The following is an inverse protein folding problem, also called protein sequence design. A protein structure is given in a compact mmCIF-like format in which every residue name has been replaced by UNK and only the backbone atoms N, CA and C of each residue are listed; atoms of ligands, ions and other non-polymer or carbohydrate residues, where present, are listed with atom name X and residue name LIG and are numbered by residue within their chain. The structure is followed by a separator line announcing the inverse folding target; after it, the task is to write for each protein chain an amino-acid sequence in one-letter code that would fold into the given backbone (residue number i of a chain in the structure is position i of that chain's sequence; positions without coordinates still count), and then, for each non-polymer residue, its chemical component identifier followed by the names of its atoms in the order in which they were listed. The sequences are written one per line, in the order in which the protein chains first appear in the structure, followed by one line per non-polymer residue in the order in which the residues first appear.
data_IF_845911734761
#
_entry.id   IF_845911734761
#
_cell.length_a   1.000
_cell.length_b   1.000
_cell.length_c   1.000
_cell.angle_alpha   90.00
_cell.angle_beta   90.00
_cell.angle_gamma   90.00
#
_symmetry.space_group_name_H-M   'P 1'
#
loop_
_entity.id
_entity.type
_entity.pdbx_description
1 polymer ?
#
# COMPACT_ATOMS: atom_id res chain seq x y z
N UNK A 1 -5.96 -17.67 7.71
CA UNK A 1 -4.96 -16.43 7.97
C UNK A 1 -3.99 -15.40 7.22
N UNK A 2 -3.89 -15.98 6.02
CA UNK A 2 -3.22 -14.94 5.20
C UNK A 2 -3.84 -13.66 4.78
N UNK A 3 -5.28 -13.65 4.92
CA UNK A 3 -6.15 -12.26 4.96
C UNK A 3 -5.83 -11.52 5.90
N UNK A 4 -5.76 -12.37 6.99
CA UNK A 4 -5.70 -11.54 8.42
C UNK A 4 -4.46 -10.79 8.59
N UNK A 5 -3.40 -11.58 7.67
CA UNK A 5 -1.88 -10.65 7.79
C UNK A 5 -2.18 -9.72 6.97
N UNK A 6 -2.34 -9.47 5.62
CA UNK A 6 -3.05 -8.63 4.77
C UNK A 6 -3.06 -7.69 5.66
N UNK A 7 -4.65 -7.80 6.39
CA UNK A 7 -5.45 -6.64 6.82
C UNK A 7 -4.49 -5.47 7.99
N UNK A 8 -3.35 -6.43 9.01
CA UNK A 8 -2.49 -5.62 9.38
C UNK A 8 -1.46 -5.08 8.75
N UNK A 9 -0.46 -5.85 7.84
CA UNK A 9 0.42 -5.34 7.03
C UNK A 9 -0.26 -3.85 6.54
N UNK A 10 -1.77 -4.22 5.61
CA UNK A 10 -1.78 -2.54 5.34
C UNK A 10 -2.41 -1.70 6.13
N UNK A 11 -2.90 -1.99 7.10
CA UNK A 11 -2.83 -0.72 8.42
C UNK A 11 -2.02 -0.45 8.66
N UNK A 12 -1.07 -1.12 9.51
CA UNK A 12 0.38 0.07 9.69
C UNK A 12 0.86 0.53 8.73
N UNK A 13 0.95 0.18 7.48
CA UNK A 13 1.11 0.68 6.16
C UNK A 13 0.24 1.92 6.55
N UNK A 14 -1.04 2.05 6.28
CA UNK A 14 -1.97 3.47 6.46
C UNK A 14 -1.34 4.12 7.87
N UNK A 15 -0.85 3.32 8.50
CA UNK A 15 -0.22 4.45 9.89
C UNK A 15 0.82 5.09 9.41
N UNK A 16 1.42 4.59 8.82
CA UNK A 16 2.37 5.22 7.90
C UNK A 16 2.82 6.67 7.10
N UNK A 17 1.51 6.02 6.46
CA UNK A 17 0.60 7.02 5.72
C UNK A 17 0.59 8.23 5.86
N UNK A 18 1.04 9.87 5.56
CA UNK A 18 0.94 11.34 5.77
C UNK A 18 0.78 11.83 4.45
N UNK A 19 -0.27 12.24 4.90
CA UNK A 19 -0.60 13.80 3.51
C UNK A 19 0.91 14.79 3.83
N UNK A 20 1.19 15.06 4.91
CA UNK A 20 1.55 16.18 5.07
C UNK A 20 3.31 15.70 4.76
N UNK A 21 3.95 14.32 4.79
CA UNK A 21 4.95 14.29 4.33
C UNK A 21 5.32 14.30 2.94
N UNK A 22 4.01 13.87 1.70
CA UNK A 22 3.51 13.89 0.67
C UNK A 22 3.66 16.09 0.11
N UNK A 23 3.19 16.71 0.76
CA UNK A 23 3.34 17.86 0.45
C UNK A 23 4.59 18.49 0.80
N UNK A 24 5.76 17.62 1.87
CA UNK A 24 7.22 18.51 1.36
C UNK A 24 7.96 17.84 0.75
N UNK A 25 7.30 17.13 -0.19
CA UNK A 25 8.50 16.45 -1.55
C UNK A 25 8.87 17.93 -2.30
N UNK A 26 9.72 17.81 -2.64
CA UNK A 26 9.88 19.15 -3.71
C UNK A 26 9.06 18.22 -5.11
N UNK A 27 9.56 19.49 -5.58
CA UNK A 27 9.05 19.07 -7.18
C UNK A 27 9.58 18.17 -8.49
N UNK A 28 10.98 18.34 -7.94
CA UNK A 28 11.70 17.57 -8.82
C UNK A 28 11.71 15.91 -8.36
N UNK A 29 11.74 15.89 -7.30
CA UNK A 29 11.64 14.28 -6.51
C UNK A 29 10.28 13.87 -7.11
N UNK A 30 9.15 14.44 -7.26
CA UNK A 30 7.65 14.06 -7.70
C UNK A 30 7.66 14.02 -9.20
N UNK A 31 8.37 14.69 -9.71
CA UNK A 31 8.77 14.50 -11.22
C UNK A 31 9.25 13.19 -11.53
N UNK A 32 10.79 12.84 -10.96
CA UNK A 32 11.54 11.64 -11.06
C UNK A 32 10.89 10.68 -10.82
N UNK A 33 9.64 10.29 -10.05
CA UNK A 33 8.68 9.60 -9.95
C UNK A 33 7.94 9.30 -10.20
N UNK A 34 7.01 10.15 -10.90
CA UNK A 34 6.03 10.37 -12.07
C UNK A 34 6.76 9.45 -13.11
N UNK A 35 7.89 10.43 -13.55
CA UNK A 35 8.63 10.02 -14.94
C UNK A 35 8.94 8.24 -14.90
N UNK A 36 9.13 7.63 -13.89
CA UNK A 36 9.54 6.48 -13.45
C UNK A 36 8.45 5.62 -13.21
N UNK A 37 7.79 6.11 -12.73
CA UNK A 37 6.26 4.76 -12.87
C UNK A 37 5.97 4.94 -13.73
N UNK A 38 5.95 5.58 -14.69
CA UNK A 38 5.17 5.59 -16.10
C UNK A 38 5.67 4.54 -16.63
N UNK A 39 7.49 5.60 -17.03
CA UNK A 39 8.07 4.55 -17.90
C UNK A 39 8.37 3.04 -17.44
N UNK A 40 8.37 2.56 -15.88
CA UNK A 40 8.11 0.78 -15.96
C UNK A 40 6.95 0.32 -16.03
N UNK A 41 5.92 0.52 -15.14
CA UNK A 41 4.58 0.75 -15.84
C UNK A 41 4.48 0.38 -17.53
N UNK A 42 5.31 0.98 -18.31
CA UNK A 42 4.86 0.66 -19.75
C UNK A 42 5.64 -0.41 -20.04
N UNK A 43 6.88 0.07 -19.72
CA UNK A 43 8.31 -1.36 -19.96
C UNK A 43 7.35 -2.82 -19.58
N UNK A 44 7.20 -2.96 -18.11
CA UNK A 44 6.37 -4.05 -17.72
C UNK A 44 5.32 -4.43 -18.08
N UNK A 45 4.01 -3.74 -18.63
CA UNK A 45 3.23 -4.00 -19.35
C UNK A 45 3.93 -4.72 -20.75
N UNK A 46 4.91 -3.80 -21.31
CA UNK A 46 4.69 -4.62 -22.81
C UNK A 46 6.06 -5.46 -22.77
N UNK A 47 6.54 -5.88 -21.66
CA UNK A 47 7.07 -7.08 -21.52
C UNK A 47 6.24 -8.36 -21.28
N UNK A 48 4.82 -8.31 -20.55
CA UNK A 48 4.17 -8.86 -20.34
C UNK A 48 3.27 -9.33 -21.29
N UNK A 49 2.69 -8.48 -22.11
CA UNK A 49 2.54 -8.48 -23.52
C UNK A 49 3.47 -9.27 -24.46
N UNK A 50 4.86 -9.16 -24.53
CA UNK A 50 5.24 -9.64 -25.39
C UNK A 50 5.58 -11.57 -24.99
N UNK A 51 5.83 -11.73 -23.42
CA UNK A 51 5.26 -12.60 -22.78
C UNK A 51 4.27 -13.60 -23.21
N UNK A 52 3.04 -13.24 -24.16
CA UNK A 52 2.07 -13.74 -23.98
C UNK A 52 0.98 -13.40 -22.74
N UNK A 53 1.15 -12.62 -22.10
CA UNK A 53 0.50 -12.80 -20.83
C UNK A 53 -0.70 -11.71 -21.00
N UNK A 54 -1.69 -12.09 -20.22
CA UNK A 54 -3.37 -11.09 -20.47
C UNK A 54 -3.17 -9.71 -19.96
N UNK A 55 -4.22 -8.84 -20.53
CA UNK A 55 -3.99 -7.57 -19.94
C UNK A 55 -3.38 -7.36 -18.14
N UNK A 56 -4.76 -8.16 -17.68
CA UNK A 56 -4.14 -7.97 -16.16
C UNK A 56 -2.95 -7.82 -15.59
N UNK A 57 -2.35 -9.01 -16.13
CA UNK A 57 -1.34 -9.56 -15.58
C UNK A 57 -0.14 -8.73 -15.76
N UNK A 58 -0.66 -7.79 -17.08
CA UNK A 58 0.87 -7.22 -17.78
C UNK A 58 1.07 -5.56 -16.90
N UNK A 59 -0.44 -5.42 -16.49
CA UNK A 59 -0.52 -4.41 -15.92
C UNK A 59 0.16 -4.16 -14.06
N UNK A 60 -0.34 -5.62 -13.81
CA UNK A 60 0.19 -6.55 -12.45
C UNK A 60 1.95 -6.07 -12.36
N UNK A 61 2.37 -7.13 -13.47
CA UNK A 61 3.68 -6.86 -13.78
C UNK A 61 4.27 -5.60 -13.67
N UNK A 62 3.43 -4.34 -14.24
CA UNK A 62 3.78 -2.82 -15.06
C UNK A 62 4.27 -2.07 -13.43
N UNK A 63 3.31 -2.35 -12.56
CA UNK A 63 3.12 -1.94 -11.12
C UNK A 63 3.87 -2.67 -10.50
N UNK A 64 4.18 -3.91 -10.42
CA UNK A 64 5.22 -4.38 -9.42
C UNK A 64 6.88 -4.06 -9.86
N UNK A 65 6.88 -3.76 -10.91
CA UNK A 65 8.13 -3.04 -11.63
C UNK A 65 8.55 -1.85 -11.35
N UNK A 66 7.33 -1.17 -11.18
CA UNK A 66 7.50 0.57 -10.79
C UNK A 66 7.93 1.26 -9.24
N UNK A 67 8.18 -0.32 -8.40
CA UNK A 67 7.96 0.10 -7.07
C UNK A 67 9.73 -0.12 -7.14
N UNK A 68 10.54 0.59 -6.14
CA UNK A 68 11.68 0.58 -5.15
C UNK A 68 11.61 -0.21 -4.02
N UNK A 69 12.57 -0.46 -3.56
CA UNK A 69 12.69 -1.36 -2.42
C UNK A 69 13.96 0.05 -1.34
N UNK A 70 13.06 1.14 -0.63
CA UNK A 70 13.18 2.04 0.41
C UNK A 70 14.47 1.14 1.36
N UNK A 71 14.12 0.16 1.71
CA UNK A 71 14.88 -0.22 2.41
C UNK A 71 16.54 -0.39 2.43
N UNK A 72 16.60 -0.94 1.10
CA UNK A 72 17.62 -1.39 0.15
C UNK A 72 18.18 0.13 -0.46
N UNK A 73 17.73 0.72 -0.65
CA UNK A 73 18.27 2.00 -1.30
C UNK A 73 19.21 2.84 -0.09
N UNK A 74 18.39 2.82 0.98
CA UNK A 74 18.96 3.56 2.27
C UNK A 74 20.05 2.91 3.10
N UNK A 75 19.90 1.65 3.30
CA UNK A 75 21.22 0.61 3.37
C UNK A 75 22.45 1.04 2.34
N UNK A 76 22.57 0.91 1.25
CA UNK A 76 23.25 1.04 0.12
C UNK A 76 23.57 2.33 0.11
N UNK A 77 22.86 3.60 0.40
CA UNK A 77 23.79 4.98 0.90
C UNK A 77 24.18 5.45 1.99
N UNK A 78 24.14 4.66 3.22
CA UNK A 78 24.56 4.32 4.40
C UNK A 78 25.94 3.25 4.07
N UNK A 79 26.29 2.49 3.46
CA UNK A 79 27.68 2.18 3.19
C UNK A 79 28.26 2.38 2.41
N UNK A 80 27.97 3.57 1.35
CA UNK A 80 28.27 4.26 0.13
C UNK A 80 28.60 5.83 1.02
N UNK A 81 28.34 5.78 2.24
CA UNK A 81 28.21 7.12 3.01
C UNK A 81 28.18 8.41 1.96
N UNK A 82 26.82 8.09 1.18
CA UNK A 82 26.35 9.54 0.30
C UNK A 82 25.04 10.15 1.08
N UNK A 83 24.71 9.79 2.13
CA UNK A 83 23.00 10.08 2.47
C UNK A 83 23.42 11.66 1.95
N UNK A 84 24.65 12.35 2.83
CA UNK A 84 24.29 13.86 2.69
C UNK A 84 24.37 14.63 1.14
N UNK A 85 24.83 13.77 -0.06
CA UNK A 85 24.67 14.17 -1.22
C UNK A 85 23.49 15.15 -1.86
N UNK A 86 23.29 16.14 -2.46
CA UNK A 86 22.45 16.53 -2.81
C UNK A 86 21.44 15.87 -3.49
N UNK A 87 21.83 14.74 -4.44
CA UNK A 87 21.02 13.96 -4.82
C UNK A 87 20.10 12.68 -4.15
N UNK A 88 20.56 12.49 -3.20
CA UNK A 88 20.20 11.65 -2.25
C UNK A 88 18.87 12.34 -1.62
N UNK A 89 19.17 13.22 -1.34
CA UNK A 89 17.33 13.97 -0.92
C UNK A 89 16.56 13.87 -2.02
N UNK A 90 16.70 14.15 -3.10
CA UNK A 90 15.69 13.99 -4.24
C UNK A 90 14.92 12.14 -4.77
N UNK A 91 16.28 11.39 -4.26
CA UNK A 91 16.13 9.61 -4.37
C UNK A 91 15.26 9.31 -3.40
N UNK A 92 15.28 10.14 -1.98
CA UNK A 92 14.03 10.22 -0.91
C UNK A 92 13.03 10.51 -1.26
N UNK A 93 12.84 12.05 -1.55
CA UNK A 93 11.60 11.84 -1.81
C UNK A 93 10.74 11.28 -3.33
N UNK A 94 11.78 10.81 -3.97
CA UNK A 94 11.39 10.23 -5.03
C UNK A 94 10.72 8.51 -4.30
N UNK A 95 11.14 7.80 -3.89
CA UNK A 95 10.84 6.78 -2.74
C UNK A 95 9.50 7.00 -1.90
N UNK A 96 9.41 8.17 -1.00
CA UNK A 96 8.06 8.87 -0.64
C UNK A 96 7.11 8.62 -1.80
N UNK A 97 6.95 9.52 -2.88
CA UNK A 97 6.22 9.24 -3.81
C UNK A 97 6.10 7.85 -4.53
N UNK A 98 6.82 7.28 -5.01
CA UNK A 98 6.67 5.68 -4.85
C UNK A 98 6.06 5.11 -3.98
N UNK A 99 6.18 4.96 -2.79
CA UNK A 99 5.30 4.11 -1.87
C UNK A 99 3.60 4.80 -1.30
N UNK A 100 3.65 5.86 -1.81
CA UNK A 100 2.41 6.40 -1.73
C UNK A 100 1.40 6.31 -3.17
N UNK A 101 2.28 5.92 -4.00
CA UNK A 101 1.62 5.70 -5.42
C UNK A 101 1.59 4.10 -5.24
N UNK A 102 1.93 3.16 -4.76
CA UNK A 102 2.20 1.89 -4.65
C UNK A 102 1.12 1.70 -3.69
N UNK A 103 0.69 2.26 -2.96
CA UNK A 103 -0.92 2.08 -2.47
C UNK A 103 -1.79 2.67 -2.66
N UNK A 104 -1.63 3.41 -3.86
CA UNK A 104 -2.85 3.74 -4.98
C UNK A 104 -2.72 2.80 -5.68
N UNK A 105 -1.99 2.21 -6.40
CA UNK A 105 -2.04 1.34 -7.58
C UNK A 105 -2.45 -0.18 -6.74
N UNK A 106 -1.98 -0.55 -5.56
CA UNK A 106 -2.58 -1.60 -4.72
C UNK A 106 -4.29 -1.44 -4.70
N UNK A 107 -4.49 -0.54 -4.38
CA UNK A 107 -5.99 -0.17 -4.26
C UNK A 107 -6.77 -0.03 -5.77
N UNK A 108 -6.38 0.48 -6.61
CA UNK A 108 -6.51 0.07 -8.01
C UNK A 108 -6.85 -0.91 -8.70
N UNK A 109 -5.48 -1.35 -8.42
CA UNK A 109 -5.43 -3.18 -9.27
C UNK A 109 -6.17 -4.06 -8.29
N UNK A 110 -6.61 -4.07 -7.00
CA UNK A 110 -6.94 -4.95 -6.18
C UNK A 110 -8.42 -4.75 -6.44
N UNK A 111 -9.33 -3.74 -7.17
CA UNK A 111 -10.49 -3.20 -7.56
C UNK A 111 -10.78 -3.72 -8.76
N UNK A 112 -9.65 -3.90 -9.74
CA UNK A 112 -9.81 -3.97 -10.86
C UNK A 112 -9.84 -5.20 -10.72
N UNK A 113 -9.06 -6.44 -10.14
CA UNK A 113 -9.15 -7.46 -10.05
C UNK A 113 -10.55 -8.24 -9.46
N UNK A 114 -11.20 -7.73 -9.02
CA UNK A 114 -12.47 -7.80 -7.99
C UNK A 114 -13.77 -7.67 -9.55
N UNK A 115 -13.54 -6.99 -10.20
CA UNK A 115 -14.63 -6.57 -11.09
C UNK A 115 -14.53 -7.46 -12.11
N UNK A 116 -13.71 -8.04 -12.54
CA UNK A 116 -13.74 -8.65 -13.67
C UNK A 116 -13.89 -8.32 -14.76
N UNK A 117 -14.50 -6.92 -14.69
CA UNK A 117 -14.58 -6.99 -16.25
C UNK A 117 -14.58 -5.63 -16.89
N UNK A 118 -14.04 -5.52 -18.32
CA UNK A 118 -13.17 -4.75 -18.66
C UNK A 118 -13.82 -3.61 -19.92
N UNK A 119 -15.13 -3.49 -19.71
CA UNK A 119 -15.74 -2.11 -20.04
C UNK A 119 -15.04 -1.10 -19.67
N UNK A 120 -14.70 0.25 -20.55
CA UNK A 120 -14.01 1.49 -20.06
C UNK A 120 -15.10 2.10 -19.21
N UNK A 121 -16.42 2.17 -19.72
CA UNK A 121 -17.43 2.34 -18.92
C UNK A 121 -17.15 2.16 -17.57
N UNK A 122 -17.12 0.58 -17.08
CA UNK A 122 -17.41 0.27 -15.68
C UNK A 122 -16.55 0.68 -15.09
N UNK A 123 -15.42 0.39 -15.91
CA UNK A 123 -13.76 0.92 -15.28
C UNK A 123 -14.10 2.33 -14.93
N UNK A 124 -14.69 3.47 -15.22
CA UNK A 124 -15.06 4.84 -15.02
C UNK A 124 -15.60 4.98 -14.16
N UNK A 125 -16.84 4.22 -13.53
CA UNK A 125 -17.82 3.98 -12.56
C UNK A 125 -16.95 3.03 -11.55
N UNK A 126 -16.39 2.47 -11.51
CA UNK A 126 -15.47 1.67 -10.75
C UNK A 126 -14.49 2.84 -9.64
N UNK A 127 -13.53 3.47 -10.68
CA UNK A 127 -13.07 4.59 -10.21
C UNK A 127 -13.54 5.78 -9.73
N UNK A 128 -14.66 6.26 -10.01
CA UNK A 128 -15.74 6.92 -9.52
C UNK A 128 -16.29 6.64 -7.82
N UNK A 129 -16.63 5.25 -8.13
CA UNK A 129 -16.94 5.00 -6.97
C UNK A 129 -16.05 4.96 -5.45
N UNK A 130 -15.15 4.36 -6.21
CA UNK A 130 -13.55 4.65 -5.25
C UNK A 130 -13.34 5.71 -4.74
N UNK A 131 -13.23 6.75 -5.75
CA UNK A 131 -13.01 8.44 -5.27
C UNK A 131 -13.98 8.35 -3.86
N UNK A 132 -15.04 8.42 -4.54
CA UNK A 132 -16.19 8.77 -3.82
C UNK A 132 -16.36 8.19 -2.24
N UNK A 133 -15.65 7.17 -2.10
CA UNK A 133 -15.98 6.79 -1.07
C UNK A 133 -14.71 6.66 -0.50
N UNK A 134 -13.39 6.84 -0.85
CA UNK A 134 -12.25 7.70 -0.42
C UNK A 134 -12.82 8.93 0.29
N UNK A 135 -13.20 9.79 -0.51
CA UNK A 135 -13.35 11.02 0.07
C UNK A 135 -14.27 11.32 1.31
N UNK A 136 -15.44 10.13 0.92
CA UNK A 136 -16.72 10.19 2.17
C UNK A 136 -15.74 10.13 3.23
N UNK A 137 -15.12 8.45 3.59
CA UNK A 137 -14.43 8.00 4.53
C UNK A 137 -13.58 8.57 5.12
N UNK A 138 -12.54 9.56 4.33
CA UNK A 138 -11.82 10.46 4.99
C UNK A 138 -12.57 11.37 5.64
N UNK A 139 -13.13 12.20 5.39
CA UNK A 139 -14.17 13.05 6.30
C UNK A 139 -14.90 12.92 6.85
N UNK A 140 -15.56 12.09 6.76
CA UNK A 140 -15.92 11.26 7.99
C UNK A 140 -14.98 10.86 9.16
N UNK A 141 -13.85 9.78 9.14
CA UNK A 141 -13.10 9.43 9.56
C UNK A 141 -12.11 10.70 10.64
N UNK A 142 -11.55 11.66 9.89
CA UNK A 142 -10.67 12.97 10.09
C UNK A 142 -11.57 14.09 10.86
N UNK A 143 -13.10 13.62 11.23
CA UNK A 143 -14.17 14.46 12.43
C UNK A 143 -14.38 13.18 13.18
N UNK A 144 -14.98 12.14 13.11
CA UNK A 144 -15.05 11.25 14.22
C UNK A 144 -13.96 10.96 15.28
N UNK A 145 -12.64 10.46 14.09
CA UNK A 145 -11.81 9.46 14.88
C UNK A 145 -11.09 9.86 16.43
N UNK A 146 -10.55 11.47 15.41
CA UNK A 146 -9.83 12.55 16.79
C UNK A 146 -11.17 12.41 18.13
N UNK A 147 -12.37 12.67 17.49
CA UNK A 147 -13.14 13.46 18.21
C UNK A 147 -13.24 12.08 19.44
N UNK A 148 -13.79 10.86 18.88
CA UNK A 148 -13.51 9.47 19.52
C UNK A 148 -12.62 9.29 20.39
N UNK A 149 -11.14 9.33 19.71
CA UNK A 149 -9.92 9.39 20.76
C UNK A 149 -9.68 10.48 22.26
N UNK A 150 -10.31 11.24 21.35
CA UNK A 150 -10.14 12.73 22.77
C UNK A 150 -10.82 12.50 23.59
N UNK A 151 -12.34 12.28 23.25
CA UNK A 151 -13.52 11.68 24.34
C UNK A 151 -13.33 10.58 25.34
N UNK A 152 -12.62 9.54 24.89
CA UNK A 152 -12.14 8.71 25.59
C UNK A 152 -10.47 8.40 25.94
N UNK A 153 -10.29 9.34 26.38
CA UNK A 153 -8.44 9.59 26.44
C UNK A 153 -8.16 9.15 27.88
N UNK A 154 -9.33 9.29 29.20
CA UNK A 154 -9.05 8.73 30.54
C UNK A 154 -9.22 7.51 30.38
N UNK A 155 -9.72 6.42 29.48
CA UNK A 155 -10.01 5.05 29.41
C UNK A 155 -8.96 4.52 28.64
N UNK A 156 -8.29 5.16 28.17
CA UNK A 156 -7.63 4.41 26.89
C UNK A 156 -5.69 4.12 28.05
N UNK A 157 -5.96 3.02 28.13
CA UNK A 157 -4.16 2.50 28.41
C UNK A 157 -3.70 1.62 27.02
N UNK A 158 -2.60 1.62 27.44
CA UNK A 158 -1.86 0.74 26.35
C UNK A 158 -2.82 -0.25 25.34
N UNK A 159 -3.06 -1.17 26.13
CA UNK A 159 -3.93 -2.25 26.15
C UNK A 159 -5.44 -1.82 25.28
N UNK A 160 -5.76 -1.37 25.90
CA UNK A 160 -7.29 -0.28 25.64
C UNK A 160 -7.14 0.52 24.32
N UNK A 161 -6.19 1.08 24.23
CA UNK A 161 -5.54 1.91 23.03
C UNK A 161 -5.49 0.73 21.86
N UNK A 162 -4.17 -0.61 21.99
CA UNK A 162 -3.81 -1.00 20.96
C UNK A 162 -5.76 -2.10 20.84
N UNK A 163 -6.49 -2.52 20.97
CA UNK A 163 -7.88 -3.13 21.29
C UNK A 163 -8.63 -2.33 20.97
N UNK A 164 -8.89 -1.18 20.57
CA UNK A 164 -9.82 0.18 20.16
C UNK A 164 -9.51 0.27 18.64
N UNK A 165 -8.29 0.16 18.45
CA UNK A 165 -7.22 0.43 17.12
C UNK A 165 -7.55 -0.62 15.96
N UNK A 166 -7.42 -1.80 16.58
CA UNK A 166 -7.80 -3.11 16.20
C UNK A 166 -9.11 -3.30 15.64
N UNK A 167 -9.82 -2.72 16.46
CA UNK A 167 -11.78 -2.94 16.34
C UNK A 167 -11.83 -1.77 15.34
N UNK A 168 -11.58 -0.41 15.33
CA UNK A 168 -11.57 0.59 14.48
C UNK A 168 -11.13 -0.27 12.65
N UNK A 169 -10.13 -0.54 13.07
CA UNK A 169 -9.55 -1.59 11.47
C UNK A 169 -10.71 -2.09 11.45
N UNK A 170 -10.75 -3.49 11.96
CA UNK A 170 -11.78 -4.90 11.48
C UNK A 170 -13.38 -4.04 11.29
N UNK A 171 -13.71 -2.96 11.82
CA UNK A 171 -15.05 -2.17 11.51
C UNK A 171 -14.96 -1.55 10.19
N UNK A 172 -13.28 -0.96 9.82
CA UNK A 172 -13.24 -0.47 8.73
C UNK A 172 -12.82 -1.08 7.32
N UNK A 173 -12.51 -2.54 7.61
CA UNK A 173 -12.53 -3.68 6.63
C UNK A 173 -13.85 -4.39 6.64
N UNK A 174 -15.10 -4.46 7.41
CA UNK A 174 -16.43 -4.73 7.21
C UNK A 174 -17.06 -3.93 6.48
N UNK A 175 -16.90 -2.57 6.58
CA UNK A 175 -17.78 -1.34 5.94
C UNK A 175 -16.97 -0.83 4.37
N UNK A 176 -15.61 -1.48 3.90
CA UNK A 176 -15.06 -1.86 2.62
C UNK A 176 -15.74 -2.78 2.16
N UNK A 177 -15.86 -4.15 2.83
CA UNK A 177 -16.39 -5.21 2.15
C UNK A 177 -17.63 -5.32 1.42
N UNK A 178 -18.49 -4.86 3.18
CA UNK A 178 -19.82 -4.35 2.32
C UNK A 178 -20.35 -3.33 0.92
N UNK A 179 -19.23 -2.09 1.15
CA UNK A 179 -19.03 -1.77 0.18
C UNK A 179 -18.84 -1.92 -1.65
N UNK A 180 -17.99 -3.08 -1.94
CA UNK A 180 -17.73 -4.13 -2.94
C UNK A 180 -16.25 -3.49 -2.95
N UNK A 181 -15.54 -3.75 -1.72
CA UNK A 181 -13.99 -3.04 -1.71
C UNK A 181 -13.26 -4.46 -1.27
N UNK A 182 -12.19 -4.27 -1.41
CA UNK A 182 -11.00 -5.19 -1.10
C UNK A 182 -11.22 -4.84 0.85
N UNK A 183 -11.18 -5.76 1.82
CA UNK A 183 -10.64 -5.91 2.93
C UNK A 183 -9.10 -5.03 3.01
N UNK A 184 -8.25 -4.91 2.35
CA UNK A 184 -7.39 -4.39 2.53
C UNK A 184 -7.15 -2.98 2.46
N UNK A 185 -8.20 -2.42 1.63
CA UNK A 185 -8.34 -0.94 1.07
C UNK A 185 -8.92 -0.86 2.76
N UNK A 186 -9.91 -1.82 3.11
CA UNK A 186 -10.58 -0.62 4.71
C UNK A 186 -9.53 -0.99 5.38
N UNK A 187 -8.56 -1.62 5.98
CA UNK A 187 -7.59 -1.54 6.84
C UNK A 187 -6.71 -0.27 6.69
N UNK A 188 -6.07 -0.27 5.40
CA UNK A 188 -5.36 0.83 4.67
C UNK A 188 -6.03 2.32 4.81
N UNK A 189 -7.56 2.38 4.62
CA UNK A 189 -8.12 3.92 4.91
C UNK A 189 -8.12 4.17 6.27
N UNK A 190 -8.29 2.87 7.41
CA UNK A 190 -8.40 2.77 9.19
C UNK A 190 -7.16 3.57 9.23
N UNK A 191 -6.45 3.09 8.91
CA UNK A 191 -4.80 3.64 9.18
C UNK A 191 -4.60 4.89 9.42
N UNK A 192 -4.73 5.23 7.66
CA UNK A 192 -4.65 6.03 7.50
C UNK A 192 -5.12 7.80 8.16
N UNK A 193 -6.66 7.71 8.40
CA UNK A 193 -6.75 8.36 8.91
C UNK A 193 -6.97 8.47 10.40
N UNK A 194 -6.33 7.59 11.49
CA UNK A 194 -5.19 7.15 12.15
C UNK A 194 -4.12 7.90 12.35
N UNK A 195 -3.59 7.57 10.98
CA UNK A 195 -2.31 8.75 11.13
C UNK A 195 -2.17 10.33 11.01
N UNK A 196 -3.19 10.60 10.81
CA UNK A 196 -3.36 12.20 11.00
C UNK A 196 -3.47 12.38 12.43
N UNK A 197 -4.22 11.81 13.36
CA UNK A 197 -4.07 11.49 14.88
C UNK A 197 -2.87 12.23 15.77
N UNK A 198 -3.15 12.72 17.00
CA UNK A 198 -2.04 12.83 17.85
C UNK A 198 -1.50 11.46 18.48
N UNK A 199 -2.34 9.96 18.33
CA UNK A 199 -1.81 9.05 18.94
C UNK A 199 -1.29 8.00 17.91
N UNK A 200 -1.29 8.74 16.74
CA UNK A 200 -0.46 7.82 15.53
C UNK A 200 0.74 6.69 15.59
N UNK A 201 1.57 7.56 16.10
CA UNK A 201 3.29 6.91 16.70
C UNK A 201 2.98 6.06 17.80
N UNK A 202 2.15 6.12 18.70
CA UNK A 202 1.68 5.31 19.72
C UNK A 202 1.20 4.48 19.22
N UNK A 203 -0.06 4.68 18.19
CA UNK A 203 -0.60 3.36 17.79
C UNK A 203 -0.28 2.21 17.14
N UNK A 204 0.73 3.02 15.99
CA UNK A 204 1.89 2.45 15.21
C UNK A 204 2.80 1.50 16.07
N UNK A 205 3.29 1.77 17.37
CA UNK A 205 4.14 1.02 18.31
C UNK A 205 3.78 -0.22 18.52
N UNK A 206 2.50 -0.21 19.22
CA UNK A 206 1.32 -0.99 19.66
C UNK A 206 0.97 -1.99 18.83
N UNK A 207 0.86 -1.80 17.72
CA UNK A 207 0.67 -2.32 16.71
C UNK A 207 1.65 -3.14 16.01
N UNK A 208 2.64 -2.91 16.18
CA UNK A 208 3.95 -3.55 15.30
C UNK A 208 3.99 -4.66 15.87
N UNK A 209 3.88 -5.67 17.00
CA UNK A 209 4.29 -6.89 17.23
C UNK A 209 3.19 -7.35 16.64
N UNK A 210 2.02 -6.95 16.35
CA UNK A 210 0.82 -7.68 15.91
C UNK A 210 0.70 -7.68 14.35
N UNK A 211 0.93 -6.78 13.32
CA UNK A 211 1.56 -7.11 12.42
C UNK A 211 2.61 -7.48 11.70
N UNK A 212 3.57 -7.88 12.80
CA UNK A 212 4.95 -8.54 12.67
C UNK A 212 4.79 -10.33 12.78
N UNK A 213 4.01 -10.56 13.95
CA UNK A 213 3.09 -11.49 13.88
C UNK A 213 2.89 -12.22 12.52
N UNK A 214 1.64 -10.82 12.22
CA UNK A 214 0.67 -11.84 11.27
C UNK A 214 1.08 -11.86 9.94
N UNK A 215 1.96 -10.79 9.51
CA UNK A 215 2.56 -10.85 8.63
C UNK A 215 3.93 -11.87 7.88
N UNK A 216 4.29 -12.46 8.90
CA UNK A 216 5.01 -13.78 8.98
C UNK A 216 4.22 -14.73 8.30
N UNK A 217 2.84 -15.13 9.25
CA UNK A 217 1.89 -15.97 8.59
C UNK A 217 1.30 -15.93 7.24
N UNK A 218 1.23 -14.28 6.80
CA UNK A 218 0.98 -13.98 5.18
C UNK A 218 2.00 -14.72 4.46
N UNK A 219 3.17 -14.06 4.80
CA UNK A 219 4.60 -14.58 3.73
C UNK A 219 4.73 -15.78 3.70
N UNK A 220 4.88 -16.92 4.95
CA UNK A 220 4.29 -18.36 5.05
C UNK A 220 3.50 -18.72 4.19
N UNK A 221 1.95 -18.32 4.12
CA UNK A 221 1.20 -18.90 3.71
C UNK A 221 1.00 -18.73 2.03
N UNK A 222 1.68 -17.58 1.83
CA UNK A 222 1.99 -17.46 0.31
C UNK A 222 3.21 -17.98 -0.58
N UNK A 223 4.21 -18.16 0.48
CA UNK A 223 5.30 -18.83 0.48
C UNK A 223 4.65 -20.21 -0.15
N UNK A 224 4.16 -21.22 1.04
CA UNK A 224 3.71 -22.33 0.95
C UNK A 224 2.59 -22.34 -0.80
N UNK A 225 2.04 -21.39 -1.13
CA UNK A 225 1.76 -21.29 -2.60
C UNK A 225 1.81 -21.38 -4.11
N UNK A 226 3.35 -21.36 -3.56
CA UNK A 226 4.70 -21.59 -4.55
C UNK A 226 4.43 -22.95 -5.00
N UNK A 227 4.22 -23.30 -6.36
CA UNK A 227 4.28 -24.52 -6.85
C UNK A 227 5.83 -24.73 -7.60
N UNK A 228 6.33 -26.12 -7.25
CA UNK A 228 8.05 -25.68 -7.97
C UNK A 228 7.53 -26.29 -9.46
N UNK A 229 6.82 -26.90 -9.90
CA UNK A 229 6.47 -27.22 -11.12
C UNK A 229 6.63 -26.09 -12.16
N UNK A 230 4.95 -25.22 -11.60
CA UNK A 230 5.20 -23.64 -12.01
C UNK A 230 6.40 -22.58 -12.27
N UNK A 231 7.66 -22.59 -11.22
CA UNK A 231 8.67 -22.38 -10.94
C UNK A 231 9.36 -22.76 -12.71
N UNK A 232 9.80 -23.92 -12.78
CA UNK A 232 10.41 -24.16 -13.65
C UNK A 232 9.88 -23.98 -15.36
N UNK A 233 8.32 -23.77 -15.16
CA UNK A 233 7.73 -23.69 -16.50
C UNK A 233 8.09 -22.20 -16.36
N UNK A 234 7.87 -21.26 -15.57
CA UNK A 234 8.09 -19.76 -15.56
C UNK A 234 9.41 -19.41 -15.54
N UNK A 235 10.44 -20.65 -15.77
CA UNK A 235 11.38 -20.33 -15.76
C UNK A 235 12.10 -19.04 -16.87
N UNK A 236 12.02 -19.26 -18.07
CA UNK A 236 12.49 -18.16 -18.93
C UNK A 236 11.49 -16.82 -19.01
N UNK A 237 10.11 -16.48 -18.64
CA UNK A 237 10.04 -15.19 -18.09
C UNK A 237 10.60 -14.73 -16.66
N UNK A 238 10.74 -15.53 -15.93
CA UNK A 238 11.73 -14.98 -14.47
C UNK A 238 13.13 -14.26 -14.89
N UNK A 239 13.52 -15.15 -15.78
CA UNK A 239 15.44 -14.60 -16.28
C UNK A 239 14.84 -13.02 -17.00
N UNK A 240 13.59 -13.43 -18.15
CA UNK A 240 13.73 -12.12 -18.60
C UNK A 240 13.43 -10.38 -17.64
N UNK A 241 12.74 -10.82 -16.44
CA UNK A 241 12.08 -9.84 -15.96
C UNK A 241 12.95 -9.27 -15.13
N UNK A 242 14.09 -10.32 -14.43
CA UNK A 242 14.78 -10.04 -13.71
C UNK A 242 16.43 -9.21 -14.48
N UNK A 243 16.62 -9.26 -15.56
CA UNK A 243 18.05 -8.63 -16.30
C UNK A 243 17.20 -7.23 -16.88
#
# INVERSE_FOLDING_TARGET
WAEIGVIFLLFSLGLEFSFKKLVKVGGSASMTAAVQIITMIIVGFTTGKLLGWNFIDSIFLGAILSMSSTTIILRAFDELGVKTQKFAGVVFGTLIVEDIVAILLMVLLSTIAVSQQFSGVELMESIFKLAFFLILWFLAGIFFIPTLLKRTKNLLTEETTLIVSLALCLMMVILATAAGFSPALGAFIMGSIIAETTKAEQIEHLIKPVKDLFGAVFFVSVGMLINLETLQEYAFPVVIITI
#
